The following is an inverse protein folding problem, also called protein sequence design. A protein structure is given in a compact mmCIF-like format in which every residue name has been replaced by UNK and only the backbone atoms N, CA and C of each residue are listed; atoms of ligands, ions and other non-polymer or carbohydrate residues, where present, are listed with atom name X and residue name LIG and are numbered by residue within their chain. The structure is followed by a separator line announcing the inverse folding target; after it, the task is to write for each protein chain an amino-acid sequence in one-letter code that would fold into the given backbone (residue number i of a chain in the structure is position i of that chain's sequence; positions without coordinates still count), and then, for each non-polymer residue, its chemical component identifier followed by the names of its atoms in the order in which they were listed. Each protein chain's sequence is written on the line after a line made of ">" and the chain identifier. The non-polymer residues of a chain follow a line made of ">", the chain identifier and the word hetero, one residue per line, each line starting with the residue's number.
data_IF_008737582463
#
_entry.id   IF_008737582463
#
_cell.length_a   1.000
_cell.length_b   1.000
_cell.length_c   1.000
_cell.angle_alpha   90.00
_cell.angle_beta   90.00
_cell.angle_gamma   90.00
#
_symmetry.space_group_name_H-M   'P 1'
#
loop_
_entity.id
_entity.type
_entity.pdbx_description
1 polymer ?
#
# COMPACT_ATOMS: atom_id res chain seq x y z
N UNK A 1 -20.07 9.13 -36.38
CA UNK A 1 -19.79 10.58 -36.14
C UNK A 1 -19.24 11.22 -34.84
N UNK A 2 -17.88 11.58 -35.28
CA UNK A 2 -16.68 11.87 -34.71
C UNK A 2 -17.13 13.49 -34.33
N UNK A 3 -16.81 13.56 -32.91
CA UNK A 3 -16.67 15.00 -32.30
C UNK A 3 -15.55 15.21 -31.55
N UNK A 4 -14.62 15.67 -32.18
CA UNK A 4 -13.21 16.39 -31.86
C UNK A 4 -13.57 17.69 -31.28
N UNK A 5 -13.26 17.84 -29.93
CA UNK A 5 -13.37 18.72 -29.21
C UNK A 5 -11.47 19.36 -28.89
N UNK A 6 -11.95 21.04 -29.18
CA UNK A 6 -10.28 21.21 -29.72
C UNK A 6 -9.85 21.76 -28.30
N UNK A 7 -8.84 22.11 -27.87
CA UNK A 7 -7.99 22.80 -26.29
C UNK A 7 -7.94 24.13 -27.28
N UNK A 8 -8.13 25.27 -26.44
CA UNK A 8 -7.69 26.40 -26.80
C UNK A 8 -6.70 26.90 -25.93
N UNK A 9 -5.77 27.27 -26.49
CA UNK A 9 -4.53 27.99 -25.71
C UNK A 9 -4.57 29.72 -25.63
N UNK A 10 -4.85 30.18 -24.10
CA UNK A 10 -4.64 31.22 -24.19
C UNK A 10 -3.81 31.96 -23.82
N UNK A 11 -2.83 32.52 -24.25
CA UNK A 11 -1.27 33.09 -24.25
C UNK A 11 -2.18 34.95 -24.08
N UNK A 12 -1.86 34.86 -22.45
CA UNK A 12 -1.88 36.76 -21.98
C UNK A 12 -0.65 37.52 -22.16
N UNK A 13 -0.74 39.07 -22.41
CA UNK A 13 0.15 39.63 -23.21
C UNK A 13 0.87 40.43 -21.66
N UNK A 14 2.16 40.09 -22.18
CA UNK A 14 3.41 40.82 -21.50
C UNK A 14 2.72 42.51 -21.28
N UNK A 15 3.37 42.81 -19.93
CA UNK A 15 3.00 44.59 -19.73
C UNK A 15 4.67 44.84 -19.96
N UNK A 16 5.05 45.99 -20.31
CA UNK A 16 6.03 46.48 -20.04
C UNK A 16 6.73 47.40 -18.73
N UNK A 17 7.77 47.69 -18.52
CA UNK A 17 8.58 48.30 -17.38
C UNK A 17 8.91 49.53 -17.40
N UNK A 18 8.58 50.81 -16.98
CA UNK A 18 8.59 51.79 -17.05
C UNK A 18 10.28 52.54 -16.61
N UNK A 19 10.90 52.96 -16.66
CA UNK A 19 12.12 53.17 -15.93
C UNK A 19 12.41 54.21 -15.35
N UNK A 20 13.71 54.55 -14.39
CA UNK A 20 13.89 54.65 -13.53
C UNK A 20 14.22 56.27 -13.58
N UNK A 21 14.00 56.81 -12.19
CA UNK A 21 14.52 58.26 -11.42
C UNK A 21 15.31 57.90 -10.33
N UNK A 22 16.17 58.72 -10.53
CA UNK A 22 17.20 58.87 -9.58
C UNK A 22 16.69 60.17 -8.37
N UNK A 23 16.78 59.61 -7.15
CA UNK A 23 16.64 60.63 -6.20
C UNK A 23 17.71 60.29 -4.91
N UNK A 24 18.65 61.63 -4.42
CA UNK A 24 19.52 61.10 -3.40
C UNK A 24 19.07 60.95 -2.44
N UNK A 25 20.17 60.39 -1.09
CA UNK A 25 20.49 60.10 0.25
C UNK A 25 19.86 60.87 1.09
N UNK A 26 19.62 60.00 1.98
CA UNK A 26 20.18 60.34 3.63
C UNK A 26 20.33 58.80 4.34
N UNK A 27 21.00 58.83 5.00
CA UNK A 27 21.73 57.83 6.27
C UNK A 27 20.33 58.19 7.67
N UNK A 28 20.18 57.00 7.61
CA UNK A 28 19.97 57.02 9.18
C UNK A 28 20.22 55.20 9.41
N UNK A 29 21.07 54.59 10.46
CA UNK A 29 20.93 53.13 10.94
C UNK A 29 19.43 52.73 11.00
N UNK A 30 19.07 51.21 11.16
CA UNK A 30 17.81 50.43 11.65
C UNK A 30 18.29 49.14 11.63
N UNK A 31 19.27 48.28 12.32
CA UNK A 31 18.88 46.86 12.24
C UNK A 31 18.09 45.84 11.75
N UNK A 32 19.19 45.05 11.16
CA UNK A 32 18.86 44.16 10.26
C UNK A 32 18.09 43.20 11.10
N UNK A 33 16.67 43.05 10.81
CA UNK A 33 16.16 41.84 11.60
C UNK A 33 15.99 40.74 10.78
N UNK A 34 17.07 39.60 11.59
CA UNK A 34 17.01 38.66 10.40
C UNK A 34 16.22 37.67 10.69
N UNK A 35 15.45 37.65 9.57
CA UNK A 35 14.14 36.50 9.73
C UNK A 35 14.62 35.41 10.03
N UNK A 36 13.74 34.81 10.43
CA UNK A 36 14.10 32.93 11.07
C UNK A 36 14.30 32.69 9.75
N UNK A 37 15.59 31.87 9.47
CA UNK A 37 15.52 31.16 8.14
C UNK A 37 14.43 29.76 8.77
N UNK A 38 13.74 29.58 7.89
CA UNK A 38 12.70 28.43 8.07
C UNK A 38 13.40 27.20 7.41
N UNK A 39 13.68 26.41 8.50
CA UNK A 39 14.14 25.35 8.30
C UNK A 39 13.34 24.46 7.63
N UNK A 40 14.30 24.02 6.53
CA UNK A 40 14.03 23.25 5.53
C UNK A 40 13.57 21.65 6.23
N UNK A 41 12.45 21.21 6.09
CA UNK A 41 11.96 20.23 6.40
C UNK A 41 12.96 18.94 6.32
N UNK A 42 13.19 18.10 7.62
CA UNK A 42 14.04 17.32 7.42
C UNK A 42 13.90 15.98 6.57
N UNK A 43 14.47 15.46 5.60
CA UNK A 43 14.87 14.31 5.07
C UNK A 43 13.98 12.96 6.08
N UNK A 44 12.71 13.00 5.08
CA UNK A 44 11.80 11.97 5.62
C UNK A 44 12.39 10.44 5.70
N UNK A 45 12.89 9.92 6.77
CA UNK A 45 13.72 8.88 7.42
C UNK A 45 12.78 7.43 6.74
N UNK A 46 13.55 7.17 5.91
CA UNK A 46 12.82 5.42 5.60
C UNK A 46 13.43 4.41 6.53
N UNK A 47 12.60 3.51 7.27
CA UNK A 47 12.89 2.54 7.87
C UNK A 47 12.99 1.08 7.21
N UNK A 48 12.74 1.12 6.12
CA UNK A 48 12.90 0.25 4.66
C UNK A 48 13.69 0.48 3.67
N UNK A 49 14.65 0.30 3.76
CA UNK A 49 15.48 0.09 2.53
C UNK A 49 14.84 -0.31 1.20
N UNK A 50 14.79 -1.91 1.46
CA UNK A 50 14.14 -2.73 0.09
C UNK A 50 12.89 -3.55 0.99
N UNK A 51 12.29 -4.04 -0.53
CA UNK A 51 11.24 -5.31 0.27
C UNK A 51 11.92 -6.59 0.62
N UNK A 52 11.37 -6.96 1.46
CA UNK A 52 12.27 -8.26 2.03
C UNK A 52 11.20 -9.58 1.15
N UNK A 53 11.61 -10.92 1.07
CA UNK A 53 10.81 -11.49 0.03
C UNK A 53 9.73 -11.48 0.42
N UNK A 54 8.17 -11.62 0.05
CA UNK A 54 7.40 -12.39 0.80
C UNK A 54 7.20 -13.52 0.82
N UNK A 55 7.70 -14.53 0.03
CA UNK A 55 7.52 -16.31 -0.27
C UNK A 55 7.85 -16.72 1.21
N UNK A 56 8.68 -16.13 1.97
CA UNK A 56 9.27 -16.67 3.37
C UNK A 56 8.57 -16.08 4.41
N UNK A 57 7.63 -15.14 4.36
CA UNK A 57 7.00 -14.32 5.49
C UNK A 57 6.02 -14.94 6.32
N UNK A 58 5.65 -16.54 5.75
CA UNK A 58 4.08 -16.93 6.30
C UNK A 58 4.90 -18.47 6.48
N UNK A 59 4.36 -18.64 8.38
CA UNK A 59 4.74 -20.29 8.50
C UNK A 59 3.94 -21.51 7.52
N UNK A 60 4.41 -22.33 7.09
CA UNK A 60 4.52 -23.52 6.18
C UNK A 60 3.16 -24.14 6.76
N UNK A 61 2.81 -23.84 7.50
CA UNK A 61 1.74 -24.34 8.53
C UNK A 61 0.27 -23.83 8.35
N UNK A 62 0.60 -22.27 8.09
CA UNK A 62 -0.38 -21.12 8.23
C UNK A 62 -0.63 -21.12 6.69
N UNK A 63 0.27 -21.44 5.62
CA UNK A 63 0.03 -21.27 4.00
C UNK A 63 -0.67 -23.21 3.59
N UNK A 64 -0.45 -23.77 4.00
CA UNK A 64 -1.05 -25.35 4.02
C UNK A 64 -2.57 -25.02 4.92
N UNK A 65 -2.98 -24.47 5.73
CA UNK A 65 -4.06 -24.32 6.47
C UNK A 65 -5.08 -23.14 5.80
N UNK A 66 -4.56 -22.39 4.79
CA UNK A 66 -5.36 -21.36 4.31
C UNK A 66 -5.58 -21.36 2.73
N UNK A 67 -4.39 -22.63 2.50
CA UNK A 67 -3.98 -22.87 0.62
C UNK A 67 -4.17 -24.29 0.98
N UNK A 68 -5.01 -25.31 0.97
CA UNK A 68 -4.64 -26.77 1.15
C UNK A 68 -4.29 -27.28 0.06
N UNK A 69 -3.46 -27.69 -0.66
CA UNK A 69 -2.97 -28.62 -1.75
C UNK A 69 -1.87 -27.47 -1.81
N UNK A 70 -1.91 -26.71 -2.00
CA UNK A 70 -0.62 -25.68 -2.33
C UNK A 70 0.95 -25.95 -1.84
N UNK A 71 1.70 -25.72 -2.87
CA UNK A 71 3.27 -25.59 -2.29
C UNK A 71 3.77 -24.83 -1.79
N UNK A 72 4.20 -25.03 -0.68
CA UNK A 72 4.53 -24.01 0.37
C UNK A 72 5.60 -22.96 0.12
N UNK A 73 6.20 -23.58 -0.80
CA UNK A 73 7.16 -22.32 -1.35
C UNK A 73 6.39 -20.80 -1.74
N UNK A 74 5.63 -21.00 -2.47
CA UNK A 74 4.98 -19.96 -3.15
C UNK A 74 4.92 -19.77 -4.39
N UNK A 75 4.84 -18.75 -5.38
CA UNK A 75 5.53 -18.30 -6.33
C UNK A 75 5.53 -16.83 -5.93
N UNK A 76 6.41 -16.53 -6.52
CA UNK A 76 6.30 -14.58 -6.74
C UNK A 76 6.92 -14.03 -8.02
N UNK A 77 5.43 -13.04 -7.31
CA UNK A 77 4.78 -12.29 -9.24
C UNK A 77 5.82 -11.10 -9.12
N UNK A 78 6.14 -11.08 -10.65
CA UNK A 78 7.30 -10.21 -11.46
C UNK A 78 6.52 -8.96 -11.05
N UNK A 79 7.65 -7.90 -10.00
CA UNK A 79 6.80 -6.45 -10.03
C UNK A 79 7.88 -5.81 -11.13
N UNK A 80 7.68 -4.44 -12.04
CA UNK A 80 8.14 -3.45 -12.41
C UNK A 80 9.50 -2.80 -11.73
N UNK A 81 9.32 -2.87 -10.64
CA UNK A 81 10.08 -2.22 -9.85
C UNK A 81 10.06 -3.20 -8.61
N UNK A 82 11.19 -4.10 -8.09
CA UNK A 82 11.14 -5.68 -7.25
C UNK A 82 11.79 -4.59 -6.16
N UNK A 83 12.13 -3.54 -5.85
CA UNK A 83 12.90 -2.03 -4.62
C UNK A 83 11.50 -1.82 -4.11
N UNK A 84 10.84 -1.50 -4.83
CA UNK A 84 9.51 -0.96 -4.14
C UNK A 84 8.28 -1.77 -3.86
N UNK A 85 8.27 -3.12 -4.77
CA UNK A 85 6.72 -3.76 -4.41
C UNK A 85 7.38 -5.11 -4.97
N UNK A 86 7.28 -6.29 -3.56
CA UNK A 86 7.31 -7.84 -3.93
C UNK A 86 6.21 -8.54 -3.81
N UNK A 87 5.64 -9.41 -4.31
CA UNK A 87 4.15 -10.20 -4.43
C UNK A 87 4.86 -11.57 -4.24
N UNK A 88 4.08 -12.15 -3.31
CA UNK A 88 4.25 -13.71 -3.22
C UNK A 88 2.87 -14.66 -3.21
N UNK A 89 2.23 -15.51 -4.08
CA UNK A 89 1.33 -16.45 -4.05
C UNK A 89 0.91 -17.73 -4.26
N UNK A 90 0.22 -17.74 -3.25
CA UNK A 90 -0.48 -19.25 -3.30
C UNK A 90 -1.44 -19.76 -3.73
N UNK A 91 -2.10 -20.49 -4.35
CA UNK A 91 -2.90 -20.99 -4.58
C UNK A 91 -3.60 -22.18 -4.82
N UNK A 92 -4.62 -23.02 -4.79
CA UNK A 92 -4.35 -24.66 -5.02
C UNK A 92 -6.25 -24.51 -5.30
N UNK A 93 -6.20 -26.02 -5.93
CA UNK A 93 -7.66 -26.18 -6.02
C UNK A 93 -7.83 -27.51 -5.39
N UNK A 94 -8.69 -27.57 -4.42
CA UNK A 94 -8.20 -29.04 -3.69
C UNK A 94 -10.06 -29.01 -4.03
N UNK A 95 -10.04 -30.30 -4.44
CA UNK A 95 -11.69 -31.28 -5.07
C UNK A 95 -12.18 -29.66 -5.75
N UNK A 96 -13.44 -29.15 -5.12
CA UNK A 96 -13.81 -27.87 -6.03
C UNK A 96 -13.33 -26.84 -5.07
N UNK A 97 -13.54 -26.94 -3.80
CA UNK A 97 -12.58 -25.66 -3.13
C UNK A 97 -11.56 -24.82 -3.92
N UNK A 98 -11.47 -23.96 -3.79
CA UNK A 98 -10.42 -23.19 -4.63
C UNK A 98 -9.97 -21.98 -3.19
N UNK A 99 -8.85 -22.09 -3.48
CA UNK A 99 -8.35 -21.16 -2.19
C UNK A 99 -7.02 -20.29 -2.94
N UNK A 100 -6.47 -18.48 -2.53
CA UNK A 100 -5.43 -17.80 -3.30
C UNK A 100 -5.40 -17.11 -2.08
N UNK A 101 -4.12 -17.08 -2.20
CA UNK A 101 -3.30 -16.38 -0.76
C UNK A 101 -2.22 -15.51 -1.37
N UNK A 102 -2.41 -13.75 -1.25
CA UNK A 102 -0.83 -13.05 -1.55
C UNK A 102 -1.12 -12.28 -0.80
N UNK A 103 0.41 -12.19 -0.65
CA UNK A 103 0.94 -11.31 0.35
C UNK A 103 2.24 -10.50 -0.96
N UNK A 104 2.05 -9.18 -0.59
CA UNK A 104 2.55 -8.16 -0.82
C UNK A 104 3.40 -7.10 0.05
N UNK A 105 4.37 -6.69 -0.37
CA UNK A 105 5.14 -5.56 0.55
C UNK A 105 5.64 -4.60 -0.40
N UNK A 106 4.87 -3.20 -0.08
CA UNK A 106 5.10 -2.33 -1.05
C UNK A 106 5.73 -0.80 -0.27
N UNK A 107 7.00 -0.38 -0.37
CA UNK A 107 7.69 0.61 0.01
C UNK A 107 7.49 1.66 -0.52
N UNK A 108 6.77 2.84 0.44
CA UNK A 108 6.95 4.28 -0.13
C UNK A 108 8.12 4.88 0.10
N UNK A 109 8.12 6.10 -0.41
CA UNK A 109 9.06 7.08 -0.54
C UNK A 109 9.45 7.63 1.23
N UNK A 110 8.94 7.97 1.79
CA UNK A 110 8.57 8.11 3.33
C UNK A 110 7.17 7.46 4.17
N UNK A 111 7.33 7.73 5.39
CA UNK A 111 6.30 7.01 6.53
C UNK A 111 5.29 8.27 6.10
N UNK A 112 5.53 9.78 6.16
CA UNK A 112 3.91 10.12 5.22
C UNK A 112 3.46 9.77 3.73
N UNK A 113 4.32 9.58 3.19
CA UNK A 113 3.97 8.52 1.61
C UNK A 113 2.71 7.52 1.94
N UNK A 114 3.48 6.53 3.18
CA UNK A 114 3.02 5.40 3.12
C UNK A 114 1.57 5.49 3.82
N UNK A 115 1.39 6.49 5.05
CA UNK A 115 0.54 6.70 5.67
C UNK A 115 -0.59 7.11 4.48
N UNK A 116 -0.36 8.60 3.75
CA UNK A 116 -1.03 8.65 2.30
C UNK A 116 -1.67 7.53 1.50
N UNK A 117 -0.75 6.62 1.33
CA UNK A 117 -1.32 5.27 0.74
C UNK A 117 -2.53 4.87 1.10
N UNK A 118 -1.92 4.02 2.39
CA UNK A 118 -2.88 3.43 3.45
C UNK A 118 -4.10 4.18 3.69
N UNK A 119 -3.82 5.35 4.39
CA UNK A 119 -5.37 5.96 3.96
C UNK A 119 -6.26 5.99 2.73
N UNK A 120 -5.69 5.98 1.47
CA UNK A 120 -6.47 6.44 0.04
C UNK A 120 -6.84 5.14 -0.44
N UNK A 121 -5.98 3.80 0.51
CA UNK A 121 -6.51 2.20 -0.26
C UNK A 121 -8.24 1.72 1.20
N UNK A 122 -8.10 3.01 2.45
CA UNK A 122 -8.86 2.20 3.18
C UNK A 122 -10.56 3.01 3.21
N UNK A 123 -10.29 4.72 2.66
CA UNK A 123 -11.18 5.64 2.49
C UNK A 123 -12.45 5.69 1.87
N UNK A 124 -12.52 4.39 0.45
CA UNK A 124 -13.37 4.33 -0.31
C UNK A 124 -14.02 2.02 0.08
N UNK A 125 -13.50 1.92 1.03
CA UNK A 125 -14.25 0.31 1.71
C UNK A 125 -14.77 0.49 2.55
N UNK A 126 -16.35 0.64 2.06
CA UNK A 126 -17.61 0.18 2.70
C UNK A 126 -17.02 -1.60 3.23
N UNK A 127 -17.66 -1.62 4.84
CA UNK A 127 -18.37 -2.49 5.65
C UNK A 127 -16.52 -3.37 5.88
N UNK A 128 -15.93 -2.49 5.74
CA UNK A 128 -14.39 -2.83 6.72
C UNK A 128 -14.25 -2.27 8.04
N UNK A 129 -13.41 -2.72 8.48
CA UNK A 129 -13.03 -2.03 9.72
C UNK A 129 -11.37 -1.95 10.17
N UNK A 130 -11.01 -1.10 11.23
CA UNK A 130 -9.67 -1.31 12.00
C UNK A 130 -9.44 -2.60 12.74
N UNK A 131 -7.94 -3.27 12.23
CA UNK A 131 -7.30 -4.28 13.31
C UNK A 131 -6.37 -3.86 14.03
N UNK A 132 -7.03 -3.78 15.49
CA UNK A 132 -5.64 -3.08 16.35
C UNK A 132 -4.45 -4.00 16.65
N UNK A 133 -3.71 -3.57 16.52
CA UNK A 133 -2.22 -4.00 16.96
C UNK A 133 -1.72 -4.90 15.49
N UNK A 134 -1.98 -4.27 14.13
CA UNK A 134 -1.41 -4.78 13.56
C UNK A 134 -0.64 -3.83 12.57
N UNK A 135 0.21 -3.72 12.71
CA UNK A 135 1.30 -2.60 12.62
C UNK A 135 1.14 -1.34 12.91
N UNK A 136 1.53 0.04 12.41
CA UNK A 136 1.18 0.92 13.25
C UNK A 136 -0.52 1.35 12.66
N UNK A 137 -0.97 1.13 11.57
CA UNK A 137 -2.40 1.17 11.15
C UNK A 137 -2.58 -0.19 10.38
N UNK A 138 -3.82 -0.46 10.56
CA UNK A 138 -4.43 -1.94 10.27
C UNK A 138 -5.41 -1.96 9.71
N UNK A 139 -6.32 -2.48 8.64
CA UNK A 139 -7.26 -2.05 8.52
C UNK A 139 -7.81 -3.28 7.80
N UNK A 140 -8.93 -4.24 7.76
CA UNK A 140 -9.64 -5.38 6.87
C UNK A 140 -10.91 -5.10 6.43
N UNK A 141 -11.03 -5.82 5.54
CA UNK A 141 -12.69 -5.70 4.58
C UNK A 141 -12.53 -6.88 3.83
N UNK A 142 -13.86 -7.46 4.01
CA UNK A 142 -14.13 -8.70 3.08
C UNK A 142 -15.51 -8.58 1.91
N UNK A 143 -15.04 -8.71 0.87
CA UNK A 143 -15.93 -8.35 -0.37
C UNK A 143 -16.84 -9.93 -0.66
N UNK A 144 -17.98 -9.63 -1.47
CA UNK A 144 -18.29 -10.93 -1.83
C UNK A 144 -18.70 -10.47 -3.28
N UNK A 145 -18.30 -11.17 -4.33
CA UNK A 145 -18.34 -10.95 -5.94
C UNK A 145 -19.48 -12.17 -6.03
N UNK A 146 -20.03 -12.18 -7.49
CA UNK A 146 -20.84 -13.34 -8.28
C UNK A 146 -20.63 -12.49 -9.71
N UNK A 147 -20.10 -13.82 -10.22
CA UNK A 147 -19.87 -13.64 -11.56
C UNK A 147 -20.61 -15.30 -12.21
N UNK A 148 -20.94 -15.34 -13.25
CA UNK A 148 -21.94 -15.99 -13.77
C UNK A 148 -22.59 -17.23 -12.60
N UNK A 149 -23.23 -16.64 -11.41
CA UNK A 149 -23.62 -17.60 -10.40
C UNK A 149 -22.83 -18.17 -9.33
N UNK A 150 -21.63 -17.90 -9.49
CA UNK A 150 -20.38 -18.22 -8.88
C UNK A 150 -20.09 -17.09 -7.95
N UNK A 151 -20.31 -17.33 -6.56
CA UNK A 151 -19.48 -16.75 -5.40
C UNK A 151 -18.10 -16.50 -5.33
N UNK A 152 -17.73 -15.95 -4.92
CA UNK A 152 -16.08 -15.45 -4.47
C UNK A 152 -16.15 -14.76 -3.49
N UNK A 153 -15.52 -15.17 -2.07
CA UNK A 153 -15.38 -14.02 -1.52
C UNK A 153 -13.87 -14.13 -1.08
N UNK A 154 -13.73 -12.41 -0.74
CA UNK A 154 -12.43 -11.67 -1.06
C UNK A 154 -12.17 -10.94 0.64
N UNK A 155 -11.49 -11.53 1.00
CA UNK A 155 -10.74 -10.50 2.52
C UNK A 155 -9.50 -9.72 2.08
N UNK A 156 -9.19 -8.72 2.19
CA UNK A 156 -8.19 -7.82 1.64
C UNK A 156 -7.83 -7.10 2.99
N UNK A 157 -6.52 -7.09 3.54
CA UNK A 157 -5.73 -6.72 4.59
C UNK A 157 -4.85 -5.70 4.60
N UNK A 158 -4.55 -4.24 4.78
CA UNK A 158 -3.74 -3.52 4.51
C UNK A 158 -3.05 -3.34 5.82
N UNK A 159 -1.71 -3.02 5.94
CA UNK A 159 -1.38 -3.11 7.14
C UNK A 159 0.01 -2.06 6.83
N UNK A 160 -0.33 -0.47 7.76
CA UNK A 160 1.37 -0.15 7.42
C UNK A 160 2.21 -0.24 8.41
N UNK A 161 3.36 -0.14 8.12
CA UNK A 161 4.88 0.04 9.39
C UNK A 161 5.72 0.63 8.75
N UNK A 162 5.68 1.71 9.33
CA UNK A 162 6.61 3.21 9.06
C UNK A 162 6.56 3.50 7.39
N UNK A 163 7.57 3.02 7.06
CA UNK A 163 7.38 3.49 5.30
C UNK A 163 6.95 2.27 4.11
N UNK A 164 6.22 1.48 5.00
CA UNK A 164 5.69 -0.29 4.19
C UNK A 164 4.43 -0.14 4.66
N UNK A 165 3.87 -0.80 3.34
CA UNK A 165 2.24 -1.23 3.35
C UNK A 165 2.61 -2.97 3.22
N UNK A 166 2.00 -3.20 4.10
CA UNK A 166 1.82 -5.11 3.86
C UNK A 166 0.31 -5.08 3.68
N UNK A 167 0.24 -5.96 2.36
CA UNK A 167 -0.92 -6.16 1.68
C UNK A 167 -1.55 -7.49 1.91
N UNK A 168 -2.75 -8.07 2.11
CA UNK A 168 -2.55 -9.99 2.40
C UNK A 168 -4.38 -9.72 1.43
N UNK A 169 -4.08 -10.22 0.40
CA UNK A 169 -5.45 -10.71 -0.47
C UNK A 169 -5.81 -12.23 -0.37
N UNK A 170 -7.13 -12.51 0.24
CA UNK A 170 -7.16 -13.90 0.81
C UNK A 170 -8.37 -14.09 0.14
N UNK A 171 -8.66 -15.51 -0.51
CA UNK A 171 -10.21 -15.35 -1.08
C UNK A 171 -9.95 -16.80 -1.51
N UNK A 172 -11.41 -17.08 -1.45
CA UNK A 172 -12.25 -18.54 -2.15
C UNK A 172 -13.78 -19.14 -2.65
N UNK A 173 -13.88 -19.86 -3.11
CA UNK A 173 -15.01 -20.50 -4.47
C UNK A 173 -15.29 -21.76 -4.12
N UNK A 174 -16.21 -21.95 -4.31
CA UNK A 174 -16.64 -23.69 -3.89
C UNK A 174 -17.41 -23.63 -5.88
N UNK A 175 -16.50 -24.53 -6.55
CA UNK A 175 -16.78 -24.70 -8.01
C UNK A 175 -18.59 -25.65 -7.85
N UNK A 176 -18.65 -26.42 -7.19
CA UNK A 176 -19.61 -27.70 -6.85
C UNK A 176 -20.77 -27.07 -6.78
N UNK A 177 -21.06 -26.21 -5.12
CA UNK A 177 -21.83 -25.34 -4.88
C UNK A 177 -22.00 -24.06 -5.21
N UNK A 178 -20.63 -23.66 -6.03
CA UNK A 178 -21.33 -22.09 -5.95
C UNK A 178 -21.03 -21.14 -5.44
N UNK A 179 -20.67 -21.48 -4.13
CA UNK A 179 -20.68 -20.53 -2.71
C UNK A 179 -19.28 -20.22 -2.32
N UNK A 180 -19.33 -19.21 -2.04
CA UNK A 180 -18.03 -18.68 -1.18
C UNK A 180 -18.08 -19.17 -0.24
N UNK A 181 -16.65 -19.02 0.59
CA UNK A 181 -16.90 -19.71 1.71
C UNK A 181 -17.03 -18.42 2.82
N UNK A 182 -17.13 -19.22 4.50
CA UNK A 182 -17.92 -17.78 5.30
C UNK A 182 -17.20 -16.89 5.75
N UNK A 183 -17.74 -15.45 5.59
CA UNK A 183 -16.96 -14.24 5.90
C UNK A 183 -15.83 -14.18 7.06
N UNK A 184 -16.08 -14.99 7.94
CA UNK A 184 -15.43 -15.07 9.36
C UNK A 184 -14.11 -15.70 9.11
N UNK A 185 -14.50 -16.75 7.93
CA UNK A 185 -13.15 -17.52 7.97
C UNK A 185 -12.20 -16.86 7.08
N UNK A 186 -12.48 -16.71 5.79
CA UNK A 186 -11.89 -15.36 4.98
C UNK A 186 -11.46 -13.94 6.10
N UNK A 187 -11.85 -13.38 6.61
CA UNK A 187 -11.25 -11.88 7.26
C UNK A 187 -10.49 -13.07 8.11
N UNK A 188 -10.48 -13.95 9.32
CA UNK A 188 -9.13 -14.40 10.02
C UNK A 188 -8.49 -14.91 9.78
N UNK A 189 -8.80 -15.57 8.42
CA UNK A 189 -7.29 -16.00 7.37
C UNK A 189 -6.39 -15.17 6.84
N UNK A 190 -6.89 -13.94 6.35
CA UNK A 190 -6.38 -12.99 5.89
C UNK A 190 -5.47 -11.86 6.87
N UNK A 191 -6.36 -11.76 8.18
CA UNK A 191 -5.58 -11.30 8.81
C UNK A 191 -4.78 -12.10 9.51
N UNK A 192 -4.73 -13.05 10.17
CA UNK A 192 -3.83 -14.25 10.55
C UNK A 192 -2.40 -14.15 9.38
N UNK A 193 -2.60 -14.38 8.44
CA UNK A 193 -1.28 -13.96 7.12
C UNK A 193 -1.36 -12.91 7.45
N UNK A 194 -1.47 -11.74 7.51
CA UNK A 194 -1.27 -10.36 7.96
C UNK A 194 -0.29 -10.24 8.53
N UNK A 195 -0.39 -10.88 10.32
CA UNK A 195 0.18 -10.73 11.35
C UNK A 195 1.48 -11.42 10.74
N UNK A 196 1.32 -12.54 10.54
CA UNK A 196 2.67 -13.19 10.41
C UNK A 196 3.87 -12.09 9.12
N UNK A 197 3.16 -12.16 8.04
CA UNK A 197 3.79 -10.71 7.32
C UNK A 197 4.72 -9.69 7.48
N UNK A 198 3.72 -9.11 8.80
CA UNK A 198 4.56 -7.69 9.34
C UNK A 198 5.17 -8.00 10.25
N UNK A 199 5.44 -9.03 11.24
CA UNK A 199 6.69 -9.65 11.78
C UNK A 199 7.36 -10.07 11.14
N UNK A 200 7.28 -11.06 9.92
CA UNK A 200 8.73 -10.94 9.17
C UNK A 200 9.01 -9.80 8.67
N UNK A 201 8.23 -8.67 7.84
CA UNK A 201 8.78 -7.21 7.50
C UNK A 201 9.41 -7.00 8.39
N UNK A 202 9.34 -6.46 10.06
CA UNK A 202 10.03 -6.47 10.97
C UNK A 202 11.13 -6.98 11.63
N UNK A 203 10.82 -7.96 11.24
CA UNK A 203 12.51 -9.15 11.80
C UNK A 203 13.55 -9.14 10.26
N UNK A 204 13.10 -9.00 9.16
CA UNK A 204 14.22 -8.21 8.39
C UNK A 204 14.49 -6.67 8.30
N UNK A 205 13.84 -5.84 8.51
CA UNK A 205 14.49 -4.36 8.92
C UNK A 205 15.63 -4.32 9.97
N UNK A 206 15.17 -5.15 11.03
CA UNK A 206 16.17 -5.18 12.35
C UNK A 206 17.60 -5.75 11.44
N UNK A 207 17.84 -6.70 10.79
CA UNK A 207 19.22 -6.84 10.56
C UNK A 207 19.66 -6.52 9.42
N UNK A 208 19.35 -4.61 8.93
CA UNK A 208 20.38 -3.99 8.13
C UNK A 208 20.75 -2.54 8.35
N UNK A 209 20.21 -2.95 10.42
CA UNK A 209 20.74 -2.05 10.78
C UNK A 209 21.90 -2.29 12.53
N UNK A 210 22.86 -3.28 11.95
CA UNK A 210 23.63 -3.69 12.93
C UNK A 210 24.82 -3.54 12.08
#
# INVERSE_FOLDING_TARGET
>A
VLAAVGWAMSSGPLAPAPAAERGDARESGGQSATAPAESAPAPATKSFSSAPSPCGSLAAKTITTLVPGTKTAGKEIRSTDERARRTCSWNALKGYDYRWLDVSYELAASDEAAEKSYTSRITDKSGGGAVPGLGDAGYSVVNLSTEDKQETREGVVVARVSNALVVVTYNGSDFESKKAPGTDEINKGAIKAAKEAVAALRAGGESVNS
#
